data_IF_336660521626
#
_entry.id   IF_336660521626
#
_cell.length_a   1.000
_cell.length_b   1.000
_cell.length_c   1.000
_cell.angle_alpha   90.00
_cell.angle_beta   90.00
_cell.angle_gamma   90.00
#
_symmetry.space_group_name_H-M   'P 1'
#
loop_
_entity.id
_entity.type
_entity.pdbx_description
1 polymer ?
#
# COMPACT_ATOMS: atom_id res chain seq x y z
N UNK A 1 -8.86 -2.11 20.58
CA UNK A 1 -8.20 -0.91 20.30
C UNK A 1 -7.20 -1.07 19.46
N UNK A 2 -6.20 -2.47 20.07
CA UNK A 2 -5.04 -3.02 18.88
C UNK A 2 -5.47 -3.59 17.71
N UNK A 3 -6.41 -4.31 17.49
CA UNK A 3 -7.08 -5.26 16.11
C UNK A 3 -6.86 -3.45 15.18
N UNK A 4 -7.70 -2.08 15.29
CA UNK A 4 -7.55 -1.38 14.59
C UNK A 4 -6.32 -0.72 13.95
N UNK A 5 -5.25 -0.61 14.74
CA UNK A 5 -4.12 0.01 14.61
C UNK A 5 -3.15 -1.23 13.39
N UNK A 6 -3.38 -2.41 13.51
CA UNK A 6 -3.14 -3.46 13.15
C UNK A 6 -3.30 -3.34 11.89
N UNK A 7 -4.39 -2.92 11.10
CA UNK A 7 -5.31 -3.10 10.01
C UNK A 7 -4.77 -2.06 8.84
N UNK A 8 -5.08 -0.84 9.55
CA UNK A 8 -4.04 0.47 9.30
C UNK A 8 -2.88 0.07 8.89
N UNK A 9 -1.95 -0.40 10.02
CA UNK A 9 -0.85 -0.52 9.47
C UNK A 9 -0.29 -1.37 8.59
N UNK A 10 -1.13 -2.82 8.48
CA UNK A 10 -1.15 -3.53 6.85
C UNK A 10 -1.28 -3.01 5.67
N UNK A 11 -2.19 -1.76 5.49
CA UNK A 11 -1.95 -1.19 4.67
C UNK A 11 -1.41 -0.15 4.67
N UNK A 12 -0.98 0.27 5.36
CA UNK A 12 0.35 1.18 5.30
C UNK A 12 1.77 0.70 5.03
N UNK A 13 1.89 -0.79 5.36
CA UNK A 13 3.16 -0.97 5.31
C UNK A 13 3.39 -1.90 4.13
N UNK A 14 2.29 -2.17 3.31
CA UNK A 14 2.18 -2.99 1.91
C UNK A 14 2.47 -1.90 0.57
N UNK A 15 1.59 -0.13 0.81
CA UNK A 15 1.87 0.32 -0.05
C UNK A 15 3.37 1.20 0.38
N UNK A 16 4.25 1.19 1.56
CA UNK A 16 5.47 1.32 1.53
C UNK A 16 6.53 0.45 1.07
N UNK A 17 6.04 -0.54 0.94
CA UNK A 17 6.81 -1.99 1.00
C UNK A 17 7.07 -1.90 -0.69
N UNK A 18 5.66 -1.62 -1.59
CA UNK A 18 5.46 -1.74 -3.28
C UNK A 18 6.27 -0.59 -3.26
N UNK A 19 5.78 0.52 -2.81
CA UNK A 19 6.83 2.05 -3.31
C UNK A 19 8.17 1.81 -3.45
N UNK A 20 8.79 0.99 -2.05
CA UNK A 20 10.28 1.07 -2.38
C UNK A 20 11.25 0.00 -3.29
N UNK A 21 9.74 -1.28 -3.32
CA UNK A 21 10.34 -2.16 -4.79
C UNK A 21 10.13 -1.33 -5.71
N UNK A 22 8.99 -0.20 -6.47
CA UNK A 22 8.77 0.23 -7.79
C UNK A 22 10.35 0.68 -7.58
N UNK A 23 11.05 1.87 -6.68
CA UNK A 23 12.03 2.44 -6.92
C UNK A 23 13.18 1.45 -7.05
N UNK A 24 13.24 0.48 -6.21
CA UNK A 24 14.31 -0.78 -6.51
C UNK A 24 14.30 -1.41 -8.16
N UNK A 25 12.79 -1.84 -8.61
CA UNK A 25 12.70 -2.35 -9.87
C UNK A 25 13.35 -1.11 -10.56
N UNK A 26 13.07 0.24 -10.68
CA UNK A 26 13.59 1.55 -11.44
C UNK A 26 14.80 1.52 -11.82
N UNK A 27 15.59 1.83 -10.28
CA UNK A 27 17.22 1.37 -10.91
C UNK A 27 17.91 -0.11 -11.61
N UNK A 28 17.28 -0.45 -10.78
CA UNK A 28 17.62 -2.36 -11.69
C UNK A 28 17.05 -2.12 -12.98
N UNK A 29 16.74 -1.60 -13.85
CA UNK A 29 16.31 -1.70 -14.68
C UNK A 29 16.60 -0.56 -16.01
N UNK A 30 17.18 0.83 -15.44
CA UNK A 30 18.58 1.25 -15.56
C UNK A 30 19.50 0.58 -15.50
N UNK A 31 20.19 -0.03 -14.63
CA UNK A 31 21.22 -0.66 -14.73
C UNK A 31 21.39 -1.83 -16.18
N UNK A 32 20.33 -2.51 -15.82
CA UNK A 32 20.37 -3.53 -17.07
C UNK A 32 19.99 -2.89 -18.52
N UNK A 33 19.28 -1.99 -18.85
CA UNK A 33 19.68 -1.49 -20.27
C UNK A 33 20.50 -1.02 -20.79
N UNK A 34 21.91 -1.24 -19.92
CA UNK A 34 23.27 -1.18 -20.43
C UNK A 34 23.97 -3.05 -20.41
N UNK A 35 23.09 -3.88 -20.50
CA UNK A 35 23.88 -4.94 -19.95
C UNK A 35 22.99 -5.82 -21.18
N UNK A 36 24.43 -6.03 -22.22
CA UNK A 36 24.11 -6.79 -23.22
C UNK A 36 24.47 -8.49 -22.67
N UNK A 37 23.99 -9.22 -23.94
CA UNK A 37 23.89 -10.48 -23.48
C UNK A 37 24.85 -11.19 -23.70
N UNK A 38 25.29 -10.67 -25.03
CA UNK A 38 26.54 -11.01 -26.13
C UNK A 38 27.88 -10.58 -25.12
N UNK A 39 27.66 -9.87 -24.43
CA UNK A 39 29.02 -8.73 -23.84
C UNK A 39 28.99 -9.68 -22.09
N UNK A 40 28.06 -10.54 -21.53
CA UNK A 40 27.86 -11.33 -20.86
C UNK A 40 28.85 -12.80 -21.38
N UNK A 41 28.05 -13.39 -22.32
CA UNK A 41 28.57 -14.50 -23.27
C UNK A 41 29.94 -14.49 -23.31
N UNK A 42 30.58 -13.66 -23.82
CA UNK A 42 32.24 -13.30 -24.28
C UNK A 42 32.80 -12.60 -23.41
N UNK A 43 32.56 -12.69 -22.04
CA UNK A 43 33.24 -12.16 -20.42
C UNK A 43 34.01 -10.73 -21.18
N UNK A 44 33.31 -10.16 -21.92
CA UNK A 44 33.54 -8.79 -22.11
C UNK A 44 32.76 -7.31 -21.36
N UNK A 45 31.62 -8.06 -20.30
CA UNK A 45 30.89 -7.10 -19.40
C UNK A 45 32.04 -7.41 -17.78
N UNK A 46 32.22 -5.87 -17.72
CA UNK A 46 32.94 -6.31 -15.95
C UNK A 46 32.01 -6.52 -14.85
N UNK A 47 32.46 -7.63 -14.31
CA UNK A 47 32.04 -7.71 -13.41
C UNK A 47 31.75 -7.24 -12.08
N UNK A 48 32.96 -6.55 -11.80
CA UNK A 48 32.10 -5.60 -10.86
C UNK A 48 30.49 -4.65 -11.29
N UNK A 49 30.32 -3.95 -12.67
CA UNK A 49 29.39 -3.60 -12.81
C UNK A 49 27.95 -4.42 -12.48
N UNK A 50 28.37 -5.93 -13.41
CA UNK A 50 27.16 -6.60 -13.02
C UNK A 50 26.74 -6.71 -11.14
N UNK A 51 27.75 -6.43 -10.41
CA UNK A 51 27.38 -6.94 -9.06
C UNK A 51 26.82 -5.56 -8.59
N UNK A 52 26.79 -4.37 -9.53
CA UNK A 52 25.84 -3.51 -9.05
C UNK A 52 24.50 -3.39 -9.51
N UNK A 53 24.51 -4.23 -10.07
CA UNK A 53 22.87 -4.41 -10.63
C UNK A 53 21.82 -4.14 -9.66
N UNK A 54 22.30 -5.22 -8.95
CA UNK A 54 21.30 -5.37 -7.45
C UNK A 54 21.68 -4.99 -6.23
N UNK A 55 21.47 -4.11 -5.56
CA UNK A 55 21.76 -3.43 -3.93
C UNK A 55 21.12 -4.53 -2.81
N UNK A 56 22.28 -5.33 -2.21
CA UNK A 56 22.26 -6.07 -1.47
C UNK A 56 21.36 -5.33 -0.02
N UNK A 57 22.01 -4.35 0.05
CA UNK A 57 21.85 -3.62 1.57
C UNK A 57 19.64 -3.32 1.06
N UNK A 58 19.45 -2.82 -0.07
CA UNK A 58 18.12 -2.28 -0.16
C UNK A 58 17.13 -3.13 -0.40
N UNK A 59 17.78 -4.29 -1.02
CA UNK A 59 17.18 -5.84 -0.67
C UNK A 59 16.55 -6.03 0.64
N UNK A 60 17.60 -6.24 1.29
CA UNK A 60 17.54 -6.61 2.62
C UNK A 60 16.67 -5.98 3.72
N UNK A 61 16.91 -4.25 3.32
CA UNK A 61 15.50 -2.99 3.91
C UNK A 61 14.23 -3.98 3.70
N UNK A 62 14.26 -3.71 2.36
CA UNK A 62 13.08 -4.29 1.60
C UNK A 62 12.64 -5.51 2.48
N UNK A 63 13.29 -6.99 2.56
CA UNK A 63 12.84 -7.66 3.45
C UNK A 63 12.04 -7.96 4.34
N UNK A 64 13.52 -7.34 5.42
CA UNK A 64 13.94 -7.29 7.06
C UNK A 64 12.69 -5.80 7.56
N UNK A 65 12.93 -4.68 7.00
CA UNK A 65 12.14 -4.20 7.47
C UNK A 65 10.49 -3.98 6.85
N UNK A 66 10.13 -4.06 5.65
CA UNK A 66 8.64 -3.94 5.00
C UNK A 66 8.05 -5.26 5.22
N UNK A 67 8.87 -6.58 4.32
CA UNK A 67 7.98 -7.87 4.06
C UNK A 67 7.67 -8.41 5.06
N UNK A 68 9.09 -8.47 6.14
CA UNK A 68 8.65 -9.32 7.51
C UNK A 68 7.69 -8.73 8.41
N UNK A 69 7.54 -7.58 8.43
CA UNK A 69 6.40 -6.74 9.26
C UNK A 69 5.17 -6.74 8.50
N UNK A 70 5.09 -6.97 7.09
CA UNK A 70 3.72 -7.00 6.56
C UNK A 70 3.20 -8.27 6.64
N UNK A 71 4.24 -9.47 6.43
CA UNK A 71 3.66 -10.75 6.32
C UNK A 71 3.66 -11.30 7.55
N UNK A 72 3.90 -10.56 9.16
CA UNK A 72 3.69 -10.49 10.10
C UNK A 72 2.06 -10.05 10.00
N UNK A 73 1.52 -8.46 10.20
CA UNK A 73 0.53 -8.18 10.05
C UNK A 73 -0.50 -8.98 9.19
N UNK A 74 -0.28 -9.63 7.91
CA UNK A 74 -0.94 -10.25 7.31
C UNK A 74 -1.59 -11.58 8.04
N UNK A 75 -0.47 -12.02 8.44
CA UNK A 75 -0.88 -13.46 9.11
C UNK A 75 -1.83 -13.34 10.29
N UNK A 76 -1.64 -12.17 11.09
CA UNK A 76 -2.37 -11.99 12.37
C UNK A 76 -4.09 -11.75 11.98
N UNK A 77 -4.34 -10.44 10.59
CA UNK A 77 -5.17 -9.84 10.50
C UNK A 77 -6.33 -11.38 9.44
N UNK A 78 -5.61 -12.02 9.36
CA UNK A 78 -6.40 -12.93 8.00
C UNK A 78 -6.29 -14.00 8.78
N UNK A 79 -7.07 -14.58 10.07
CA UNK A 79 -6.57 -15.73 10.47
C UNK A 79 -7.15 -16.92 9.77
N UNK A 80 -6.46 -17.96 10.22
CA UNK A 80 -6.54 -19.65 9.11
C UNK A 80 -7.64 -20.26 9.72
N UNK A 81 -8.42 -19.72 10.41
CA UNK A 81 -9.71 -20.64 11.13
C UNK A 81 -10.51 -21.65 9.33
N UNK A 82 -10.62 -21.07 8.69
CA UNK A 82 -11.72 -21.26 7.60
C UNK A 82 -11.07 -21.69 6.44
N UNK A 83 -10.50 -20.33 5.68
CA UNK A 83 -9.19 -20.09 4.43
C UNK A 83 -8.37 -19.58 4.83
N UNK A 84 -7.61 -19.31 3.95
CA UNK A 84 -6.34 -19.07 3.90
C UNK A 84 -6.55 -17.52 2.69
N UNK A 85 -6.40 -16.23 3.20
CA UNK A 85 -6.42 -15.38 2.76
C UNK A 85 -5.30 -15.22 1.64
N UNK A 86 -5.47 -14.78 0.08
CA UNK A 86 -4.90 -14.84 -0.75
C UNK A 86 -4.31 -13.41 -0.64
N UNK A 87 -4.29 -12.87 0.07
CA UNK A 87 -3.46 -11.65 0.38
C UNK A 87 -2.16 -12.01 1.31
N UNK A 88 -2.51 -12.89 2.47
CA UNK A 88 -1.39 -13.42 3.19
C UNK A 88 -0.19 -14.50 2.11
N UNK A 89 -1.01 -15.05 1.02
CA UNK A 89 -0.25 -16.21 0.64
C UNK A 89 0.63 -14.89 -1.19
N UNK A 90 -0.14 -13.81 -0.89
CA UNK A 90 0.81 -13.24 -2.08
C UNK A 90 1.84 -12.37 -1.41
N UNK A 91 1.99 -12.25 -0.20
CA UNK A 91 2.57 -11.25 0.41
C UNK A 91 4.17 -12.02 1.07
N UNK A 92 3.86 -13.61 1.14
CA UNK A 92 4.52 -14.72 1.84
C UNK A 92 5.31 -15.24 0.38
N UNK A 93 4.76 -14.87 -0.43
CA UNK A 93 5.74 -15.35 -2.02
C UNK A 93 6.43 -14.51 -2.15
N UNK A 94 5.94 -12.84 -1.91
CA UNK A 94 7.18 -12.06 -1.97
C UNK A 94 8.09 -11.90 -1.23
N UNK A 95 8.00 -11.87 0.05
CA UNK A 95 9.03 -12.18 1.16
C UNK A 95 10.27 -13.71 0.11
N UNK A 96 9.12 -14.30 0.23
CA UNK A 96 10.09 -15.61 -0.50
C UNK A 96 10.78 -15.29 -1.65
N UNK A 97 10.12 -14.54 -2.94
CA UNK A 97 10.84 -14.54 -3.81
C UNK A 97 12.33 -13.33 -3.68
N UNK A 98 12.10 -12.02 -3.06
CA UNK A 98 12.89 -11.03 -2.34
C UNK A 98 14.07 -12.18 -1.80
N UNK A 99 14.00 -13.03 -0.88
CA UNK A 99 14.81 -13.86 -0.52
C UNK A 99 15.77 -14.68 -1.11
N UNK A 100 15.23 -15.46 -2.30
CA UNK A 100 15.81 -15.86 -3.49
C UNK A 100 16.88 -14.73 -3.91
N UNK A 101 16.66 -13.40 -4.38
CA UNK A 101 17.03 -12.72 -4.72
C UNK A 101 18.57 -12.03 -4.30
N UNK A 102 17.86 -12.14 -2.71
CA UNK A 102 19.06 -11.75 -1.48
C UNK A 102 20.49 -12.57 -1.47
N UNK A 103 19.57 -14.35 -1.74
CA UNK A 103 20.59 -15.29 -1.69
C UNK A 103 21.63 -15.35 -2.40
N UNK A 104 21.21 -15.37 -3.59
CA UNK A 104 21.83 -15.51 -5.20
C UNK A 104 22.74 -14.58 -5.10
N UNK A 105 22.28 -12.63 -4.88
CA UNK A 105 23.19 -12.15 -4.58
C UNK A 105 24.76 -12.02 -4.15
N UNK A 106 24.39 -12.69 -2.88
CA UNK A 106 25.10 -13.03 -2.02
C UNK A 106 26.13 -14.08 -2.14
N UNK A 107 25.71 -15.82 -2.91
CA UNK A 107 26.03 -16.52 -3.38
C UNK A 107 27.40 -15.72 -4.80
N UNK A 108 26.74 -14.89 -5.33
CA UNK A 108 27.44 -14.05 -7.01
C UNK A 108 28.87 -12.95 -6.32
N UNK A 109 28.48 -12.73 -4.87
CA UNK A 109 29.61 -11.95 -4.12
C UNK A 109 30.41 -12.63 -3.68
N UNK A 110 30.37 -14.25 -3.27
CA UNK A 110 31.49 -14.98 -3.00
C UNK A 110 32.30 -15.48 -4.01
N UNK A 111 31.54 -15.95 -5.15
CA UNK A 111 32.24 -16.33 -6.51
C UNK A 111 33.23 -14.95 -6.66
N UNK A 112 33.13 -13.84 -6.46
CA UNK A 112 33.98 -12.42 -7.15
C UNK A 112 34.82 -12.36 -6.16
N UNK A 113 34.68 -12.77 -4.86
CA UNK A 113 35.83 -12.95 -4.00
C UNK A 113 36.50 -13.47 -4.16
N UNK A 114 36.40 -15.05 -5.13
CA UNK A 114 37.61 -15.79 -5.67
C UNK A 114 37.83 -15.83 -6.73
N UNK A 115 37.48 -14.97 -7.60
CA UNK A 115 37.33 -14.79 -9.08
C UNK A 115 38.57 -15.17 -9.72
N UNK A 116 39.93 -15.21 -9.22
CA UNK A 116 41.07 -16.09 -9.18
C UNK A 116 41.16 -17.19 -9.49
N UNK A 117 40.48 -18.01 -8.84
CA UNK A 117 40.53 -19.38 -8.34
C UNK A 117 39.65 -20.12 -9.34
N UNK A 118 38.61 -19.65 -10.19
CA UNK A 118 37.37 -19.78 -11.06
C UNK A 118 37.87 -18.91 -12.27
N UNK A 119 37.53 -20.53 -13.24
CA UNK A 119 38.08 -20.10 -14.44
C UNK A 119 36.91 -19.10 -15.31
N UNK A 120 37.15 -18.25 -16.22
CA UNK A 120 36.94 -16.98 -17.13
C UNK A 120 35.44 -17.63 -17.52
N UNK A 121 35.64 -19.03 -18.36
CA UNK A 121 34.59 -19.64 -18.73
C UNK A 121 32.99 -20.07 -17.68
N UNK A 122 33.64 -20.55 -16.72
CA UNK A 122 32.71 -20.94 -15.37
C UNK A 122 32.09 -19.37 -15.08
N UNK A 123 32.55 -18.17 -14.59
CA UNK A 123 32.70 -16.82 -14.14
C UNK A 123 31.58 -16.41 -15.52
N UNK A 124 31.68 -16.35 -16.69
CA UNK A 124 30.89 -16.18 -17.62
C UNK A 124 29.41 -16.74 -17.32
N UNK A 125 28.95 -17.84 -17.06
CA UNK A 125 28.19 -18.98 -17.07
C UNK A 125 27.27 -18.59 -16.29
N UNK A 126 28.25 -18.06 -14.93
CA UNK A 126 27.44 -18.16 -13.59
C UNK A 126 27.28 -16.61 -13.77
N UNK A 127 27.32 -15.62 -14.32
CA UNK A 127 26.44 -14.42 -14.63
C UNK A 127 25.71 -14.62 -15.67
N UNK A 128 25.75 -15.47 -16.57
CA UNK A 128 24.29 -15.01 -17.38
C UNK A 128 23.47 -16.19 -16.93
N UNK A 129 23.18 -16.72 -16.24
CA UNK A 129 22.74 -17.93 -15.08
C UNK A 129 21.95 -17.03 -14.18
N UNK A 130 22.61 -16.12 -13.45
CA UNK A 130 22.12 -15.20 -12.62
C UNK A 130 21.57 -13.99 -13.29
N UNK A 131 21.82 -13.66 -14.27
CA UNK A 131 21.24 -12.36 -14.84
C UNK A 131 19.53 -12.92 -15.25
N UNK A 132 19.68 -14.26 -16.08
CA UNK A 132 18.39 -14.81 -16.40
C UNK A 132 16.97 -14.77 -15.16
N UNK A 133 17.82 -15.39 -13.96
CA UNK A 133 17.72 -15.32 -12.76
C UNK A 133 17.23 -14.01 -12.28
N UNK A 134 17.54 -12.92 -12.12
CA UNK A 134 17.41 -11.62 -11.60
C UNK A 134 16.22 -11.16 -12.59
N UNK A 135 16.42 -11.07 -13.73
CA UNK A 135 15.68 -10.74 -14.70
C UNK A 135 13.82 -11.22 -14.50
N UNK A 136 14.15 -12.66 -14.68
CA UNK A 136 13.10 -13.56 -14.06
C UNK A 136 12.24 -13.00 -12.60
N UNK A 137 13.07 -12.75 -11.27
CA UNK A 137 12.28 -12.78 -10.18
C UNK A 137 12.14 -11.50 -9.78
N UNK A 138 12.51 -10.76 -10.74
CA UNK A 138 12.34 -8.76 -10.76
C UNK A 138 10.63 -8.93 -11.22
N UNK A 139 10.41 -9.49 -12.16
CA UNK A 139 9.19 -9.78 -12.92
C UNK A 139 8.45 -10.13 -12.36
N UNK A 140 8.14 -11.21 -11.83
CA UNK A 140 7.91 -11.97 -10.70
C UNK A 140 6.94 -10.93 -9.46
N UNK A 141 8.15 -10.30 -8.59
CA UNK A 141 8.11 -9.88 -7.49
C UNK A 141 6.99 -8.52 -8.17
N UNK A 142 7.15 -8.02 -9.16
CA UNK A 142 6.68 -6.90 -9.56
C UNK A 142 5.00 -6.92 -9.73
N UNK A 143 4.44 -9.03 -10.66
CA UNK A 143 3.25 -9.19 -10.79
C UNK A 143 2.70 -9.81 -9.34
N UNK A 144 3.46 -10.05 -8.48
CA UNK A 144 2.49 -10.47 -7.22
C UNK A 144 2.50 -9.01 -6.13
N UNK A 145 3.00 -7.81 -6.64
CA UNK A 145 3.00 -6.74 -5.84
C UNK A 145 1.44 -6.52 -6.55
N UNK A 146 1.69 -6.30 -7.95
CA UNK A 146 0.24 -5.60 -8.78
C UNK A 146 -1.11 -6.57 -8.21
N UNK A 147 -0.71 -8.30 -7.93
CA UNK A 147 -1.99 -9.49 -7.09
C UNK A 147 -2.36 -8.92 -6.12
N UNK A 148 -1.40 -8.43 -5.15
CA UNK A 148 -2.20 -8.40 -3.92
C UNK A 148 -2.41 -6.90 -3.86
N UNK A 149 -1.79 -6.02 -4.30
CA UNK A 149 -2.96 -4.25 -4.51
C UNK A 149 -4.32 -5.06 -4.80
N UNK A 150 -4.47 -5.80 -5.85
CA UNK A 150 -5.87 -6.13 -6.69
C UNK A 150 -6.52 -6.80 -5.61
N UNK A 151 -6.05 -7.67 -5.05
CA UNK A 151 -6.39 -8.47 -3.89
C UNK A 151 -7.03 -7.49 -2.31
N UNK A 152 -6.15 -6.49 -1.59
CA UNK A 152 -6.53 -5.51 -0.99
C UNK A 152 -7.59 -4.85 -1.19
N UNK A 153 -7.46 -4.48 -2.30
CA UNK A 153 -8.41 -3.43 -3.22
C UNK A 153 -10.27 -4.38 -2.72
N UNK A 154 -10.54 -5.41 -3.41
CA UNK A 154 -11.06 -6.27 -3.08
C UNK A 154 -11.64 -6.66 -1.63
N UNK A 155 -10.91 -6.27 -0.80
CA UNK A 155 -11.08 -6.68 1.00
C UNK A 155 -11.27 -5.28 1.62
N UNK A 156 -10.96 -4.22 0.99
CA UNK A 156 -10.62 -2.83 1.50
C UNK A 156 -12.19 -2.74 1.89
N UNK A 157 -13.52 -3.56 1.58
CA UNK A 157 -14.47 -2.97 1.92
C UNK A 157 -14.87 -3.36 3.48
N UNK A 158 -14.22 -4.25 3.68
CA UNK A 158 -14.29 -5.13 5.62
C UNK A 158 -14.08 -3.28 6.11
N UNK A 159 -13.58 -2.88 5.85
CA UNK A 159 -12.75 -1.63 7.05
C UNK A 159 -13.96 -0.62 7.00
N UNK A 160 -14.91 -0.54 5.53
CA UNK A 160 -15.18 0.87 5.19
C UNK A 160 -15.64 1.79 6.60
N UNK A 161 -15.52 0.82 7.83
CA UNK A 161 -16.81 1.43 8.35
C UNK A 161 -15.59 1.83 9.94
N UNK A 162 -14.47 1.67 9.48
CA UNK A 162 -13.46 1.95 10.86
C UNK A 162 -12.85 3.12 10.36
N UNK A 163 -13.65 3.84 11.97
CA UNK A 163 -13.18 5.32 12.04
C UNK A 163 -11.59 5.71 11.31
N UNK A 164 -10.94 4.98 12.33
CA UNK A 164 -9.58 5.35 11.93
C UNK A 164 -8.80 5.23 10.98
N UNK A 165 -9.25 4.19 10.37
CA UNK A 165 -8.76 3.73 8.81
C UNK A 165 -9.18 4.57 8.07
N UNK A 166 -10.51 5.35 7.43
CA UNK A 166 -10.96 6.48 6.91
C UNK A 166 -10.22 7.65 6.96
N UNK A 167 -9.71 8.35 8.13
CA UNK A 167 -9.17 9.17 8.62
C UNK A 167 -8.14 9.30 8.58
N UNK A 168 -7.38 8.12 8.36
CA UNK A 168 -5.52 8.02 8.39
C UNK A 168 -5.54 8.13 7.11
N UNK A 169 -6.31 7.46 6.14
CA UNK A 169 -7.01 7.57 4.06
C UNK A 169 -6.83 8.56 3.88
N UNK A 170 -7.38 9.63 4.60
CA UNK A 170 -7.87 11.50 3.93
C UNK A 170 -6.29 11.83 4.42
N UNK A 171 -6.05 11.52 5.68
CA UNK A 171 -4.65 12.13 5.75
C UNK A 171 -3.33 11.65 4.92
N UNK A 172 -3.29 10.58 4.49
CA UNK A 172 -1.97 10.04 4.56
C UNK A 172 -1.76 9.33 2.94
N UNK A 173 -3.04 9.17 2.49
CA UNK A 173 -3.49 8.69 0.82
C UNK A 173 -2.38 9.35 -0.24
N UNK A 174 -2.33 10.65 -0.14
CA UNK A 174 -2.01 11.04 -1.08
C UNK A 174 -0.39 10.68 -1.77
N UNK A 175 0.18 10.78 0.02
CA UNK A 175 1.67 10.39 0.12
C UNK A 175 1.98 8.83 -0.06
N UNK A 176 0.51 8.13 0.39
CA UNK A 176 1.05 6.42 0.43
C UNK A 176 0.90 6.19 -1.27
N UNK A 177 -0.21 6.68 -1.54
CA UNK A 177 -0.44 5.56 -2.92
C UNK A 177 -0.54 6.61 -4.39
N UNK A 178 -0.08 7.89 -4.59
CA UNK A 178 0.34 8.88 -5.30
C UNK A 178 1.10 7.98 -6.44
N UNK A 179 1.72 6.63 -6.51
CA UNK A 179 2.50 5.87 -7.25
C UNK A 179 1.38 4.85 -7.66
N UNK A 180 0.24 5.07 -7.61
CA UNK A 180 -0.70 3.76 -7.70
C UNK A 180 -1.90 4.18 -8.53
N UNK A 181 -2.03 5.62 -8.20
CA UNK A 181 -3.35 6.06 -8.19
C UNK A 181 -3.73 7.53 -8.78
N UNK A 182 -4.45 7.83 -9.74
CA UNK A 182 -4.47 9.44 -10.14
C UNK A 182 -5.03 10.41 -9.27
N UNK A 183 -5.93 9.54 -8.30
CA UNK A 183 -6.24 10.38 -6.87
C UNK A 183 -6.67 9.53 -5.72
N UNK A 184 -5.26 9.40 -5.64
CA UNK A 184 -5.26 8.23 -4.41
C UNK A 184 -6.25 7.94 -3.31
N UNK A 185 -6.83 8.84 -2.66
CA UNK A 185 -7.82 9.15 -1.38
C UNK A 185 -8.96 8.62 -2.13
N UNK A 186 -9.84 8.89 -3.16
CA UNK A 186 -10.94 8.88 -3.77
C UNK A 186 -10.93 7.86 -4.62
N UNK A 187 -9.97 6.96 -5.45
CA UNK A 187 -9.99 5.74 -5.57
C UNK A 187 -9.78 4.59 -4.90
N UNK A 188 -8.98 4.96 -3.66
CA UNK A 188 -8.78 3.78 -2.67
C UNK A 188 -10.46 4.14 -2.24
N UNK A 189 -11.58 4.95 -1.96
CA UNK A 189 -12.96 5.08 -1.31
C UNK A 189 -13.76 4.22 -2.48
N UNK A 190 -13.45 4.11 -3.69
CA UNK A 190 -14.20 3.07 -5.13
C UNK A 190 -14.22 1.61 -4.29
N UNK A 191 -12.61 1.28 -3.67
CA UNK A 191 -12.68 -0.16 -3.53
C UNK A 191 -12.95 -0.41 -1.63
N UNK A 192 -13.48 0.90 -1.27
CA UNK A 192 -14.01 0.77 0.10
C UNK A 192 -15.38 0.58 0.46
N UNK A 193 -15.83 1.48 -0.83
CA UNK A 193 -17.70 1.89 -1.00
C UNK A 193 -18.01 1.45 -2.13
N UNK A 194 -17.96 0.24 -2.34
CA UNK A 194 -18.51 -0.58 -3.63
C UNK A 194 -19.80 -0.07 -4.47
N UNK A 195 -20.65 0.01 -3.35
CA UNK A 195 -22.29 0.10 -3.78
C UNK A 195 -22.38 1.88 -3.78
N UNK A 196 -22.26 2.35 -2.54
CA UNK A 196 -21.70 4.01 -2.81
C UNK A 196 -20.96 4.67 -3.04
N UNK A 197 -20.22 4.33 -3.41
CA UNK A 197 -19.24 5.08 -4.67
C UNK A 197 -18.16 5.40 -3.19
N UNK A 198 -17.79 7.19 -4.51
CA UNK A 198 -17.11 8.12 -3.48
C UNK A 198 -17.76 8.48 -2.52
N UNK A 199 -18.87 8.68 -2.55
CA UNK A 199 -19.63 10.02 -2.24
C UNK A 199 -20.04 9.25 -0.83
N UNK A 200 -20.66 8.45 -0.77
CA UNK A 200 -20.67 7.36 0.41
C UNK A 200 -19.14 7.36 1.32
N UNK A 201 -18.33 7.56 0.62
CA UNK A 201 -16.47 7.06 1.17
C UNK A 201 -16.22 8.29 2.21
N UNK A 202 -16.88 9.72 1.73
CA UNK A 202 -16.61 10.74 1.57
C UNK A 202 -17.71 11.28 3.05
N UNK A 203 -18.80 11.20 2.91
CA UNK A 203 -19.78 11.45 3.79
C UNK A 203 -19.45 10.40 5.44
N UNK A 204 -19.01 9.43 4.91
CA UNK A 204 -18.45 8.31 5.87
C UNK A 204 -17.02 9.24 7.12
N UNK A 205 -15.94 9.80 5.95
CA UNK A 205 -14.98 9.82 6.35
C UNK A 205 -15.28 11.66 7.16
N UNK A 206 -16.28 12.59 6.56
CA UNK A 206 -16.42 13.79 7.39
C UNK A 206 -17.33 13.21 8.68
N UNK A 207 -17.99 12.31 8.68
CA UNK A 207 -18.88 11.69 9.88
C UNK A 207 -17.65 10.88 10.88
N UNK A 208 -16.75 10.49 10.28
CA UNK A 208 -15.18 10.23 11.60
C UNK A 208 -14.83 10.78 12.37
N UNK A 209 -14.43 12.41 11.39
CA UNK A 209 -14.15 13.33 11.91
C UNK A 209 -14.53 13.96 12.59
N UNK A 210 -16.00 14.28 12.51
CA UNK A 210 -16.99 14.70 13.54
C UNK A 210 -17.07 14.33 14.47
N UNK A 211 -17.24 12.92 14.87
CA UNK A 211 -17.17 11.91 15.83
C UNK A 211 -15.74 11.99 16.84
N UNK A 212 -14.54 12.45 16.05
CA UNK A 212 -13.41 12.51 16.83
C UNK A 212 -13.46 14.16 17.01
N UNK A 213 -14.26 15.14 16.84
CA UNK A 213 -13.96 16.52 17.01
C UNK A 213 -13.13 17.39 16.13
N UNK A 214 -13.11 16.26 15.35
CA UNK A 214 -11.95 17.19 14.19
C UNK A 214 -12.51 18.04 12.93
N UNK A 215 -13.40 18.78 13.58
CA UNK A 215 -14.90 19.55 12.80
C UNK A 215 -13.65 20.73 11.40
N UNK A 216 -12.51 20.81 11.70
CA UNK A 216 -11.95 21.37 10.80
C UNK A 216 -11.73 20.38 9.36
N UNK A 217 -11.31 19.49 9.63
CA UNK A 217 -10.91 18.52 8.56
C UNK A 217 -12.78 18.30 8.15
N UNK A 218 -13.61 18.05 8.79
CA UNK A 218 -14.78 17.63 8.56
C UNK A 218 -15.10 18.59 7.36
N UNK A 219 -14.95 20.06 7.37
CA UNK A 219 -15.28 20.41 6.44
C UNK A 219 -14.42 20.60 5.37
N UNK A 220 -13.10 20.24 5.33
CA UNK A 220 -12.15 20.08 4.00
C UNK A 220 -12.94 18.55 3.37
N UNK A 221 -13.47 17.66 3.79
CA UNK A 221 -14.31 16.36 3.21
C UNK A 221 -15.25 16.68 2.61
N UNK A 222 -16.38 17.96 3.30
CA UNK A 222 -17.19 18.43 2.74
C UNK A 222 -16.91 18.98 1.15
N UNK A 223 -15.98 19.65 1.32
CA UNK A 223 -15.59 20.67 -0.13
C UNK A 223 -15.40 19.48 -1.01
N UNK A 224 -14.99 18.44 -0.74
CA UNK A 224 -14.23 17.35 -1.59
C UNK A 224 -16.04 16.68 -2.14
N UNK A 225 -16.96 16.42 -1.40
CA UNK A 225 -18.13 16.24 -1.83
C UNK A 225 -18.61 16.95 -2.98
N UNK A 226 -18.57 18.53 -2.47
CA UNK A 226 -19.00 19.48 -3.76
C UNK A 226 -18.56 19.40 -4.87
N UNK A 227 -17.32 18.80 -5.07
CA UNK A 227 -16.87 18.38 -6.54
C UNK A 227 -16.70 17.15 -7.02
N UNK A 228 -17.35 16.10 -6.28
CA UNK A 228 -18.00 14.98 -6.55
C UNK A 228 -19.02 14.31 -7.06
N UNK A 229 -19.64 13.89 -8.29
CA UNK A 229 -20.89 13.43 -8.36
C UNK A 229 -21.41 12.49 -7.43
N UNK A 230 -22.36 12.93 -6.59
CA UNK A 230 -23.27 12.45 -5.42
C UNK A 230 -24.26 11.26 -6.07
N UNK A 231 -24.45 11.65 -7.60
CA UNK A 231 -25.41 10.34 -8.13
C UNK A 231 -25.80 9.17 -7.54
N UNK A 232 -24.94 8.47 -7.15
CA UNK A 232 -24.76 7.01 -7.05
C UNK A 232 -24.68 7.53 -5.11
N UNK A 233 -25.06 8.27 -4.53
CA UNK A 233 -25.24 8.30 -2.94
C UNK A 233 -26.15 7.71 -2.73
N UNK A 234 -27.08 6.92 -1.35
CA UNK A 234 -28.17 6.31 -1.25
C UNK A 234 -28.75 7.59 -0.18
N UNK A 235 -30.54 7.69 -0.45
CA UNK A 235 -30.93 8.85 0.31
C UNK A 235 -30.51 8.89 1.02
N UNK A 236 -30.27 7.87 2.28
CA UNK A 236 -29.53 7.86 3.93
C UNK A 236 -28.61 8.63 4.05
N UNK A 237 -27.46 8.24 2.96
CA UNK A 237 -26.28 9.05 2.84
C UNK A 237 -26.43 10.41 2.69
N UNK A 238 -27.37 10.49 1.75
CA UNK A 238 -27.23 12.46 1.21
C UNK A 238 -28.24 13.19 2.46
N UNK A 239 -29.09 12.08 3.20
CA UNK A 239 -29.92 12.92 4.07
C UNK A 239 -28.89 13.08 5.30
N UNK A 240 -27.67 12.27 5.93
CA UNK A 240 -26.76 12.10 6.82
C UNK A 240 -25.90 13.73 6.07
N UNK A 241 -24.96 13.68 5.07
CA UNK A 241 -24.41 14.51 4.06
C UNK A 241 -25.21 16.22 4.31
N UNK A 242 -26.21 16.25 4.31
CA UNK A 242 -27.26 17.48 4.77
C UNK A 242 -27.27 17.90 5.98
N UNK A 243 -27.20 16.98 7.31
CA UNK A 243 -27.11 16.82 8.90
C UNK A 243 -25.50 17.62 8.83
N UNK A 244 -25.02 17.08 8.53
CA UNK A 244 -23.29 17.35 8.67
C UNK A 244 -23.02 18.56 8.15
N UNK A 245 -23.71 19.05 7.10
CA UNK A 245 -23.27 20.61 6.58
C UNK A 245 -24.35 21.35 7.70
N UNK A 246 -25.67 21.07 7.97
CA UNK A 246 -25.97 21.87 8.57
C UNK A 246 -25.71 22.37 9.87
N UNK A 247 -25.15 21.34 10.88
CA UNK A 247 -24.22 20.81 11.91
C UNK A 247 -23.02 21.90 12.38
N UNK A 248 -21.89 21.84 10.27
CA UNK A 248 -21.05 22.48 10.47
C UNK A 248 -20.80 23.76 10.34
N UNK A 249 -21.85 24.56 9.78
CA UNK A 249 -22.35 26.01 9.16
C UNK A 249 -23.05 26.38 11.19
N UNK A 250 -24.01 25.79 11.23
CA UNK A 250 -23.99 25.98 12.80
C UNK A 250 -23.17 26.38 14.20
N UNK A 251 -22.05 26.02 13.58
CA UNK A 251 -21.07 25.89 14.98
C UNK A 251 -19.48 26.19 14.30
N UNK A 252 -19.81 27.12 13.23
CA UNK A 252 -18.21 27.28 12.52
C UNK A 252 -17.82 28.65 13.44
N UNK A 253 -18.66 29.20 14.30
CA UNK A 253 -17.52 30.23 15.23
C UNK A 253 -17.70 29.64 17.01
N UNK A 254 -18.09 28.26 16.88
CA UNK A 254 -17.95 27.81 18.75
C UNK A 254 -16.81 27.87 19.25
N UNK A 255 -16.86 28.80 20.37
CA UNK A 255 -15.56 28.87 21.10
C UNK A 255 -15.51 27.81 21.69
N UNK A 256 -16.66 27.01 21.92
CA UNK A 256 -16.74 25.41 22.78
C UNK A 256 -16.77 24.27 22.08
N UNK A 257 -15.61 23.79 21.76
CA UNK A 257 -15.34 22.81 20.68
C UNK A 257 -16.33 21.34 21.59
N UNK A 258 -16.29 21.58 23.18
CA UNK A 258 -16.52 19.84 23.86
C UNK A 258 -18.12 19.90 23.70
N UNK A 259 -19.05 21.22 23.72
CA UNK A 259 -20.25 21.67 23.66
C UNK A 259 -20.62 21.18 22.08
N UNK A 260 -19.82 21.90 21.53
CA UNK A 260 -20.47 21.40 20.05
C UNK A 260 -20.17 20.03 19.75
N UNK A 261 -19.25 19.09 20.15
CA UNK A 261 -19.25 17.51 20.15
C UNK A 261 -20.45 17.02 20.76
N UNK A 262 -20.81 17.01 22.34
CA UNK A 262 -21.92 16.75 22.91
C UNK A 262 -23.16 16.60 21.98
N UNK A 263 -23.34 18.17 21.61
CA UNK A 263 -24.02 18.42 20.39
C UNK A 263 -24.41 17.38 19.06
N UNK A 264 -23.10 16.89 18.46
CA UNK A 264 -23.12 16.19 17.14
C UNK A 264 -23.17 14.71 17.80
N UNK A 265 -22.92 14.31 18.86
CA UNK A 265 -23.12 12.62 19.41
C UNK A 265 -24.76 12.62 20.14
N UNK A 266 -25.33 13.80 20.23
CA UNK A 266 -26.40 13.38 20.57
C UNK A 266 -27.75 13.30 19.36
N UNK A 267 -27.40 14.78 18.59
CA UNK A 267 -28.37 14.76 17.51
C UNK A 267 -28.05 14.16 16.13
N UNK A 268 -26.94 13.25 15.86
CA UNK A 268 -26.28 12.92 14.44
C UNK A 268 -25.79 11.42 15.23
N UNK A 269 -24.74 11.19 15.83
CA UNK A 269 -24.78 9.85 15.71
C UNK A 269 -25.39 8.76 16.04
N UNK A 270 -26.80 8.88 16.49
CA UNK A 270 -27.76 8.05 16.16
C UNK A 270 -27.97 6.95 15.16
N UNK A 271 -27.93 8.24 14.07
CA UNK A 271 -28.00 7.37 12.60
C UNK A 271 -27.05 7.16 11.88
N UNK A 272 -25.93 7.36 12.05
CA UNK A 272 -24.94 6.45 11.53
C UNK A 272 -24.65 5.34 11.78
N UNK A 273 -25.58 5.01 13.39
CA UNK A 273 -25.40 3.57 13.31
C UNK A 273 -26.37 2.64 13.11
N UNK A 274 -26.82 3.01 12.05
CA UNK A 274 -28.31 2.95 11.58
C UNK A 274 -27.86 2.03 10.15
N UNK A 275 -27.32 2.98 9.14
CA UNK A 275 -26.78 3.05 8.17
C UNK A 275 -25.64 1.55 7.21
N UNK A 276 -25.49 0.76 8.65
CA UNK A 276 -24.82 -0.58 8.57
C UNK A 276 -25.98 -1.50 8.06
#
# INVERSE_FOLDING_TARGET
MNDQISSWSLIKVFYQSFTYFKLLEFHYQEKVSFVSLEDLENNKFPVEEFLKLLDTNKLSYLRDKYLERLRTLAHNEFPRRKKVERFDIFISEIFHEVSILKEQKFILDYYYQRKDDVSSEELSKILCDTYGLFQTKMIQIKKLFKNAKNRLEKILFIYNKNDFILRSLYLEANDLCSDFYQHPYLDVLKSMFPEGGVGHGLVSTSCSFCMGGFYSHAKDVIKLIEKEDLEKVTKEIFQLYEKIIEFLECNEDAKDIGEVHQKFVKDISPEIGVLG
#
